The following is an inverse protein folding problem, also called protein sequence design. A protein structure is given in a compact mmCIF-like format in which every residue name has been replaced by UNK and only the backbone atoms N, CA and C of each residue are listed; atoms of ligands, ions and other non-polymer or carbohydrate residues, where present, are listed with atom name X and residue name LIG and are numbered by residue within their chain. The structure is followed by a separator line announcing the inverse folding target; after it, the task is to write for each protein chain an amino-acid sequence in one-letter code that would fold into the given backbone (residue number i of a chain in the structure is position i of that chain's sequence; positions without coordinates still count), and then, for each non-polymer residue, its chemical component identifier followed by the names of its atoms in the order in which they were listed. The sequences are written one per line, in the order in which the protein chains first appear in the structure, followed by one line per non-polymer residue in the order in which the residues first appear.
data_IF_750288710221
#
_entry.id   IF_750288710221
#
_cell.length_a   1.000
_cell.length_b   1.000
_cell.length_c   1.000
_cell.angle_alpha   90.00
_cell.angle_beta   90.00
_cell.angle_gamma   90.00
#
_symmetry.space_group_name_H-M   'P 1'
#
loop_
_entity.id
_entity.type
_entity.pdbx_description
1 polymer ?
#
# COMPACT_ATOMS: atom_id res chain seq x y z
N UNK A 1 -3.23 23.10 13.64
CA UNK A 1 -3.85 22.60 14.35
C UNK A 1 -3.03 21.17 14.75
N UNK A 2 -3.53 20.50 16.10
CA UNK A 2 -2.41 19.10 15.77
C UNK A 2 -3.98 18.54 15.06
N UNK A 3 -3.31 17.30 14.44
CA UNK A 3 -3.61 16.66 14.22
C UNK A 3 -4.52 15.18 14.44
N UNK A 4 -3.29 14.58 14.91
CA UNK A 4 -3.73 13.61 15.87
C UNK A 4 -2.71 13.32 17.17
N UNK A 5 -3.59 12.89 18.42
CA UNK A 5 -2.45 13.01 19.77
C UNK A 5 -2.42 11.17 20.13
N UNK A 6 -1.48 10.30 20.51
CA UNK A 6 -1.71 9.42 20.53
C UNK A 6 -0.20 8.87 20.64
N UNK A 7 -0.21 7.52 21.20
CA UNK A 7 1.42 6.73 21.32
C UNK A 7 2.08 6.52 19.84
N UNK A 8 3.20 6.64 19.78
CA UNK A 8 4.13 6.50 18.53
C UNK A 8 3.91 5.50 18.10
N UNK A 9 3.79 3.83 18.39
CA UNK A 9 3.25 3.11 17.79
C UNK A 9 1.50 3.13 16.62
N UNK A 10 0.75 4.04 17.92
CA UNK A 10 -0.41 4.24 17.48
C UNK A 10 -0.72 4.79 16.23
N UNK A 11 -0.18 6.03 16.62
CA UNK A 11 0.17 7.10 15.35
C UNK A 11 0.41 6.34 13.84
N UNK A 12 1.84 5.61 14.28
CA UNK A 12 2.03 5.06 13.08
C UNK A 12 1.44 3.73 12.36
N UNK A 13 0.87 2.71 13.20
CA UNK A 13 -0.16 1.98 12.65
C UNK A 13 -1.71 2.28 12.55
N UNK A 14 -2.13 3.28 13.08
CA UNK A 14 -3.76 3.65 13.17
C UNK A 14 -3.66 5.13 12.79
N UNK A 15 -3.13 5.75 11.63
CA UNK A 15 -2.83 6.87 10.86
C UNK A 15 -4.77 7.51 11.18
N UNK A 16 -4.84 8.68 11.36
CA UNK A 16 -6.13 9.24 11.63
C UNK A 16 -6.67 9.49 9.78
N UNK A 17 -5.56 10.50 9.55
CA UNK A 17 -6.12 10.96 7.92
C UNK A 17 -4.59 10.72 7.12
N UNK A 18 -4.37 11.23 5.88
CA UNK A 18 -3.02 11.56 5.29
C UNK A 18 -2.13 12.25 5.62
N UNK A 19 -2.27 13.54 6.49
CA UNK A 19 -1.17 13.70 6.68
C UNK A 19 -0.57 12.74 7.74
N UNK A 20 -0.93 12.54 8.99
CA UNK A 20 -0.22 11.81 9.87
C UNK A 20 0.40 10.87 9.10
N UNK A 21 -0.36 10.01 8.47
CA UNK A 21 0.14 8.84 7.72
C UNK A 21 1.21 8.88 6.52
N UNK A 22 1.02 10.20 6.09
CA UNK A 22 2.40 10.68 5.38
C UNK A 22 3.54 11.40 5.93
N UNK A 23 3.52 11.83 7.11
CA UNK A 23 4.33 12.59 8.22
C UNK A 23 5.59 11.39 8.54
N UNK A 24 4.74 10.35 9.38
CA UNK A 24 5.67 9.06 9.66
C UNK A 24 5.76 7.99 8.73
N UNK A 25 7.80 8.16 8.95
CA UNK A 25 8.32 6.64 8.31
C UNK A 25 9.25 7.34 7.46
N UNK A 26 10.18 6.14 6.97
CA UNK A 26 11.38 6.83 6.18
C UNK A 26 11.72 5.53 5.48
N UNK A 27 11.31 5.23 4.28
CA UNK A 27 10.10 6.14 3.33
C UNK A 27 9.05 6.08 3.68
N UNK A 28 7.98 7.56 3.63
CA UNK A 28 6.77 7.39 4.13
C UNK A 28 6.01 6.18 3.45
N UNK A 29 4.36 6.34 3.80
CA UNK A 29 3.75 5.46 3.30
C UNK A 29 3.15 5.83 2.08
N UNK A 30 3.08 4.58 1.32
CA UNK A 30 2.53 4.60 -0.36
C UNK A 30 1.21 4.85 -0.64
N UNK A 31 0.56 5.91 -1.43
CA UNK A 31 -0.48 6.27 -1.41
C UNK A 31 -1.00 6.02 -3.02
N UNK A 32 -2.05 5.23 -3.19
CA UNK A 32 -2.28 4.60 -4.42
C UNK A 32 -3.82 4.93 -4.93
N UNK A 33 -3.85 6.17 -5.93
CA UNK A 33 -4.91 6.00 -6.31
C UNK A 33 -5.97 4.62 -7.25
N UNK A 34 -7.16 4.82 -7.03
CA UNK A 34 -8.35 4.03 -6.84
C UNK A 34 -9.86 3.78 -6.67
N UNK A 35 -10.43 3.11 -7.05
CA UNK A 35 -11.74 2.84 -6.52
C UNK A 35 -12.08 1.93 -5.98
N UNK A 36 -13.46 1.86 -4.92
CA UNK A 36 -14.07 0.72 -4.31
C UNK A 36 -14.97 -0.16 -5.24
N UNK A 37 -15.00 -1.04 -5.45
CA UNK A 37 -16.11 -1.84 -5.70
C UNK A 37 -16.34 -3.40 -4.64
N UNK A 38 -17.56 -3.42 -5.04
CA UNK A 38 -18.02 -4.51 -4.25
C UNK A 38 -18.15 -5.90 -5.21
N UNK A 39 -17.52 -6.91 -4.89
CA UNK A 39 -17.20 -8.13 -5.71
C UNK A 39 -18.06 -9.10 -4.48
N UNK A 40 -19.48 -10.10 -4.92
CA UNK A 40 -19.90 -10.81 -3.63
C UNK A 40 -20.04 -10.11 -2.47
N UNK A 41 -18.96 -10.99 -1.29
CA UNK A 41 -19.13 -10.57 -0.01
C UNK A 41 -18.13 -9.54 0.29
N UNK A 42 -17.00 -9.32 -1.07
CA UNK A 42 -15.97 -8.17 -0.33
C UNK A 42 -16.07 -6.87 -1.13
N UNK A 43 -14.87 -6.13 -0.20
CA UNK A 43 -14.47 -4.87 -0.95
C UNK A 43 -13.85 -4.79 -1.66
N UNK A 44 -13.71 -4.30 -2.98
CA UNK A 44 -12.13 -4.83 -3.55
C UNK A 44 -11.77 -3.34 -3.99
N UNK A 45 -10.59 -2.80 -3.90
CA UNK A 45 -9.98 -1.61 -4.48
C UNK A 45 -9.16 -1.96 -5.37
N UNK A 46 -9.44 -1.43 -6.50
CA UNK A 46 -8.68 -1.02 -7.59
C UNK A 46 -7.60 0.01 -8.12
N UNK A 47 -6.75 -0.05 -8.58
CA UNK A 47 -5.82 0.98 -8.38
C UNK A 47 -6.74 1.60 -10.07
N UNK A 48 -5.99 2.84 -10.09
CA UNK A 48 -6.63 3.33 -11.66
C UNK A 48 -6.71 2.62 -12.35
N UNK A 49 -6.76 3.21 -13.78
CA UNK A 49 -6.67 2.46 -15.03
C UNK A 49 -5.25 2.69 -15.61
N UNK A 50 -4.48 1.56 -15.89
CA UNK A 50 -3.16 1.31 -16.11
C UNK A 50 -2.92 0.45 -14.77
N UNK A 51 -3.31 0.53 -13.96
CA UNK A 51 -2.25 -0.09 -12.64
C UNK A 51 -2.33 -1.22 -12.05
N UNK A 52 -1.80 -2.12 -11.52
CA UNK A 52 -1.74 -3.57 -11.55
C UNK A 52 -2.41 -4.00 -9.85
N UNK A 53 -2.66 -2.82 -9.04
CA UNK A 53 -2.74 -3.25 -7.53
C UNK A 53 -4.19 -3.33 -7.75
N UNK A 54 -4.87 -4.51 -7.21
CA UNK A 54 -5.97 -5.23 -6.47
C UNK A 54 -5.62 -5.58 -5.03
N UNK A 55 -6.86 -4.97 -3.87
CA UNK A 55 -6.81 -5.75 -2.85
C UNK A 55 -8.21 -5.97 -2.50
N UNK A 56 -8.22 -6.85 -1.97
CA UNK A 56 -9.61 -7.05 -1.20
C UNK A 56 -9.19 -7.16 0.15
N UNK A 57 -10.55 -6.36 0.53
CA UNK A 57 -10.72 -6.23 2.50
C UNK A 57 -11.69 -7.51 2.78
N UNK A 58 -11.90 -7.96 3.65
CA UNK A 58 -13.42 -8.42 3.81
C UNK A 58 -14.26 -7.84 4.09
N UNK A 59 -15.61 -7.93 4.56
CA UNK A 59 -16.60 -6.55 4.07
C UNK A 59 -16.62 -6.24 5.94
N UNK A 60 -16.32 -4.74 5.26
CA UNK A 60 -16.18 -3.34 6.33
C UNK A 60 -17.52 -2.55 5.41
N UNK A 61 -18.71 -2.66 6.53
CA UNK A 61 -20.03 -1.67 5.94
C UNK A 61 -19.68 -0.16 5.95
N UNK A 62 -18.74 0.05 6.50
CA UNK A 62 -18.36 1.50 6.17
C UNK A 62 -17.70 2.21 4.72
N UNK A 63 -17.01 1.02 4.18
CA UNK A 63 -16.51 1.18 3.09
C UNK A 63 -17.72 1.15 1.76
N UNK A 64 -18.59 0.86 2.29
CA UNK A 64 -19.75 0.86 1.39
C UNK A 64 -20.45 1.83 0.95
N UNK A 65 -20.16 3.30 1.20
CA UNK A 65 -20.70 4.49 1.35
C UNK A 65 -19.52 5.29 0.13
N UNK A 66 -18.58 4.15 0.22
CA UNK A 66 -17.61 4.62 -0.85
C UNK A 66 -17.55 4.00 -2.17
N UNK A 67 -18.47 3.27 -2.69
CA UNK A 67 -18.23 2.31 -3.90
C UNK A 67 -18.61 3.51 -4.94
N UNK A 68 -17.39 2.92 -5.88
CA UNK A 68 -17.94 4.00 -7.62
C UNK A 68 -17.38 5.75 -7.07
N UNK A 69 -16.71 5.77 -5.86
CA UNK A 69 -16.07 6.81 -5.58
C UNK A 69 -14.82 6.44 -5.59
N UNK A 70 -13.41 7.98 -5.72
CA UNK A 70 -11.96 8.18 -5.96
C UNK A 70 -11.88 7.58 -3.98
N UNK A 71 -10.85 7.03 -4.39
CA UNK A 71 -10.19 6.49 -2.95
C UNK A 71 -8.73 6.48 -2.97
N UNK A 72 -8.32 6.76 -2.02
CA UNK A 72 -6.58 6.66 -1.79
C UNK A 72 -6.06 5.17 -1.32
N UNK A 73 -5.37 4.12 -1.49
CA UNK A 73 -5.13 3.14 -0.46
C UNK A 73 -3.65 3.18 0.09
N UNK A 74 -3.34 3.37 1.53
CA UNK A 74 -2.22 3.66 1.85
C UNK A 74 -1.83 2.32 2.50
N UNK A 75 -0.44 1.96 2.12
CA UNK A 75 0.28 0.82 2.28
C UNK A 75 1.96 1.41 2.64
N UNK A 76 2.34 0.56 3.27
CA UNK A 76 3.95 1.26 4.35
C UNK A 76 4.96 0.26 3.28
N UNK A 77 6.09 0.54 3.41
CA UNK A 77 6.69 0.29 2.27
C UNK A 77 7.62 -1.12 2.68
N UNK A 78 7.31 -1.51 3.95
CA UNK A 78 7.70 -2.71 4.61
C UNK A 78 6.53 -3.79 4.52
N UNK A 79 5.33 -2.94 4.21
CA UNK A 79 4.40 -4.16 4.02
C UNK A 79 4.19 -4.39 2.73
N UNK A 80 5.16 -4.14 2.16
CA UNK A 80 5.23 -4.88 0.17
C UNK A 80 6.34 -5.78 0.61
N UNK A 81 6.59 -7.13 -0.06
CA UNK A 81 7.55 -7.91 -0.31
C UNK A 81 7.43 -8.60 -1.78
N UNK A 82 8.63 -8.90 -2.31
CA UNK A 82 8.51 -9.62 -3.07
C UNK A 82 7.90 -11.50 -2.93
N UNK A 83 7.21 -12.16 -3.75
CA UNK A 83 6.02 -12.57 -3.49
C UNK A 83 6.53 -13.85 -2.97
N UNK A 84 8.20 -14.23 -3.47
CA UNK A 84 8.63 -15.60 -2.77
C UNK A 84 9.48 -15.51 -1.50
N UNK A 85 9.30 -13.92 -1.35
CA UNK A 85 9.55 -14.15 0.11
C UNK A 85 8.83 -13.47 1.19
N UNK A 86 7.33 -13.45 0.91
CA UNK A 86 6.20 -13.00 1.15
C UNK A 86 5.27 -14.42 2.33
N UNK A 87 5.68 -13.63 3.84
CA UNK A 87 4.79 -14.54 4.96
C UNK A 87 3.56 -13.99 5.46
N UNK A 88 3.10 -12.94 4.02
CA UNK A 88 1.75 -12.48 4.59
C UNK A 88 0.24 -13.89 4.78
N UNK A 89 0.41 -14.47 3.87
CA UNK A 89 -0.50 -15.76 3.48
C UNK A 89 -2.00 -15.28 3.01
N UNK A 90 -3.07 -15.74 3.18
CA UNK A 90 -4.35 -15.68 3.39
C UNK A 90 -4.55 -13.88 3.16
N UNK A 91 -4.10 -13.17 3.96
CA UNK A 91 -4.08 -11.66 3.80
C UNK A 91 -3.17 -10.91 2.79
N UNK A 92 -2.53 -11.59 1.64
CA UNK A 92 -2.18 -11.06 0.50
C UNK A 92 -3.00 -10.49 -0.28
N UNK A 93 -2.62 -9.82 -0.84
CA UNK A 93 -2.53 -8.85 -2.44
C UNK A 93 -1.69 -8.95 -3.74
N UNK A 94 -1.42 -10.28 -4.14
CA UNK A 94 -0.45 -10.21 -5.25
C UNK A 94 -0.40 -9.07 -6.80
N UNK A 95 0.88 -8.61 -6.85
CA UNK A 95 0.73 -7.73 -7.96
C UNK A 95 1.85 -7.84 -8.79
N UNK A 96 1.97 -7.65 -9.91
CA UNK A 96 3.23 -7.47 -10.60
C UNK A 96 3.36 -5.83 -10.86
N UNK A 97 4.74 -5.75 -11.24
CA UNK A 97 5.56 -4.58 -11.20
C UNK A 97 6.94 -4.86 -11.70
N UNK A 98 7.44 -3.22 -12.07
CA UNK A 98 8.46 -3.25 -13.33
C UNK A 98 9.27 -2.95 -12.41
N UNK A 99 10.60 -3.45 -11.63
CA UNK A 99 11.83 -2.47 -10.17
C UNK A 99 12.73 -1.52 -11.18
N UNK A 100 12.20 -0.59 -11.38
CA UNK A 100 12.91 1.15 -11.83
C UNK A 100 13.79 0.84 -10.93
N UNK A 101 14.14 1.66 -9.55
CA UNK A 101 15.21 1.58 -8.62
C UNK A 101 15.57 0.36 -7.96
N UNK A 102 16.73 0.14 -7.40
CA UNK A 102 17.49 -1.06 -6.46
C UNK A 102 18.25 0.19 -5.66
N UNK A 103 17.69 0.40 -4.43
CA UNK A 103 18.26 1.00 -3.00
C UNK A 103 18.69 0.08 -2.05
N UNK A 104 19.95 -0.17 -2.09
CA UNK A 104 20.69 -0.69 -1.06
C UNK A 104 21.01 0.00 0.41
N UNK A 105 20.40 -0.46 1.34
CA UNK A 105 20.47 0.33 2.59
C UNK A 105 21.41 -0.34 3.61
N UNK A 106 22.18 -1.51 3.23
CA UNK A 106 23.08 -2.61 4.11
C UNK A 106 21.87 -3.76 4.12
N UNK A 107 21.47 -4.14 5.36
CA UNK A 107 20.78 -4.98 5.80
C UNK A 107 19.19 -5.32 4.93
N UNK A 108 18.76 -3.92 4.20
CA UNK A 108 17.75 -3.95 3.72
C UNK A 108 17.43 -3.51 2.51
N UNK A 109 16.75 -3.42 1.73
CA UNK A 109 16.65 -2.77 0.38
C UNK A 109 15.09 -2.04 -0.15
N UNK A 110 15.25 -0.96 -0.41
CA UNK A 110 14.13 0.19 -1.09
C UNK A 110 13.88 -0.62 -2.56
N UNK A 111 12.84 -0.88 -3.19
CA UNK A 111 12.77 -1.44 -4.41
C UNK A 111 11.76 -0.14 -4.69
N UNK A 112 12.05 0.51 -5.99
CA UNK A 112 10.36 1.88 -6.74
C UNK A 112 10.44 1.00 -7.74
N UNK A 113 8.70 0.66 -7.74
CA UNK A 113 7.87 -0.45 -8.33
C UNK A 113 7.14 0.76 -9.08
N UNK A 114 7.24 0.18 -10.11
CA UNK A 114 6.39 0.58 -11.28
C UNK A 114 4.93 -0.19 -11.64
N UNK A 115 3.89 0.36 -11.06
CA UNK A 115 2.53 -0.58 -11.42
C UNK A 115 2.27 -0.30 -12.68
N UNK A 116 2.59 0.97 -13.43
CA UNK A 116 1.82 1.20 -14.71
C UNK A 116 0.79 2.51 -14.15
N UNK A 117 0.51 2.75 -13.08
CA UNK A 117 -0.11 4.07 -12.97
C UNK A 117 0.79 4.22 -11.67
N UNK A 118 1.11 4.02 -10.43
CA UNK A 118 2.17 4.70 -9.65
C UNK A 118 3.55 4.04 -9.75
N UNK A 119 4.42 4.76 -9.23
CA UNK A 119 5.21 4.65 -8.22
C UNK A 119 4.93 3.89 -6.91
N UNK A 120 5.49 2.99 -6.64
CA UNK A 120 5.17 2.40 -4.82
C UNK A 120 6.64 2.09 -4.52
N UNK A 121 7.04 2.21 -3.01
CA UNK A 121 8.24 1.91 -2.29
C UNK A 121 8.02 0.75 -1.79
N UNK A 122 8.86 -0.44 -2.37
CA UNK A 122 8.94 -1.86 -1.04
C UNK A 122 9.95 -1.64 -0.78
N UNK A 123 9.95 -2.10 1.11
CA UNK A 123 11.05 -1.97 2.28
C UNK A 123 11.63 -3.34 2.23
N UNK A 124 12.53 -4.41 1.30
CA UNK A 124 12.76 -5.73 1.78
C UNK A 124 13.78 -5.58 2.55
N UNK A 125 13.37 -6.75 3.47
CA UNK A 125 14.25 -6.92 4.85
C UNK A 125 15.29 -8.08 4.33
N UNK A 126 15.73 -8.09 2.85
CA UNK A 126 16.79 -8.78 2.08
C UNK A 126 18.09 -7.73 1.18
N UNK A 127 18.97 -7.70 1.73
CA UNK A 127 20.32 -7.50 0.53
C UNK A 127 19.86 -7.47 -0.94
N UNK A 128 19.31 -6.96 -1.68
CA UNK A 128 18.85 -7.55 -3.07
C UNK A 128 20.13 -6.42 -4.02
N UNK A 129 20.22 -6.61 -4.95
CA UNK A 129 21.31 -5.89 -6.04
C UNK A 129 20.64 -5.42 -7.06
N UNK A 130 21.31 -4.56 -7.93
CA UNK A 130 20.82 -3.94 -9.25
C UNK A 130 20.59 -4.74 -10.93
N UNK A 131 20.64 -6.19 -10.32
CA UNK A 131 20.29 -7.04 -11.14
C UNK A 131 18.68 -7.47 -11.22
N UNK A 132 17.45 -6.69 -10.41
CA UNK A 132 16.24 -6.76 -9.98
C UNK A 132 15.59 -5.64 -11.66
N UNK A 133 17.03 -4.91 -11.55
CA UNK A 133 16.81 -3.25 -11.99
C UNK A 133 15.71 -4.20 -13.35
N UNK A 134 14.63 -3.17 -14.15
CA UNK A 134 14.31 -3.27 -15.43
C UNK A 134 13.15 -4.43 -15.18
N UNK A 135 12.99 -5.53 -14.41
CA UNK A 135 12.30 -6.72 -14.49
C UNK A 135 11.27 -6.72 -13.66
N UNK A 136 9.92 -7.60 -14.59
CA UNK A 136 9.02 -7.36 -13.82
C UNK A 136 8.27 -8.65 -13.08
N UNK A 137 8.25 -8.11 -12.22
CA UNK A 137 8.61 -9.02 -10.49
C UNK A 137 6.80 -9.28 -10.14
N UNK A 138 6.54 -9.88 -9.47
CA UNK A 138 5.28 -10.18 -8.47
C UNK A 138 5.39 -9.89 -7.41
N UNK A 139 5.03 -9.14 -6.33
CA UNK A 139 5.47 -8.67 -5.32
C UNK A 139 3.65 -8.88 -4.43
N UNK A 140 4.07 -8.78 -2.66
CA UNK A 140 2.86 -9.18 -2.22
C UNK A 140 2.96 -7.77 -1.49
N UNK A 141 0.94 -7.50 -1.10
CA UNK A 141 1.16 -6.58 -0.30
C UNK A 141 0.09 -7.19 0.60
N UNK A 142 0.22 -7.01 2.04
CA UNK A 142 0.04 -7.36 3.22
C UNK A 142 -2.06 -6.38 3.17
N UNK A 143 -2.80 -6.81 2.97
CA UNK A 143 -3.85 -6.45 3.03
C UNK A 143 -4.43 -5.53 4.68
N UNK A 144 -4.04 -6.80 5.71
CA UNK A 144 -4.51 -6.80 6.75
C UNK A 144 -3.71 -5.04 7.54
N UNK A 145 -2.87 -4.77 6.44
CA UNK A 145 -1.98 -3.50 7.13
C UNK A 145 -2.13 -1.82 5.82
N UNK A 146 -3.39 -2.24 5.15
CA UNK A 146 -3.62 -1.35 4.23
C UNK A 146 -4.47 -0.37 5.13
N UNK A 147 -4.72 0.68 4.48
CA UNK A 147 -5.92 1.50 4.99
C UNK A 147 -6.35 2.29 3.60
N UNK A 148 -7.59 2.98 3.88
CA UNK A 148 -8.36 3.40 3.15
C UNK A 148 -8.58 4.62 3.69
N UNK A 149 -8.14 5.86 2.23
CA UNK A 149 -8.33 7.41 3.07
C UNK A 149 -9.51 7.82 1.48
N UNK A 150 -10.47 9.03 2.33
CA UNK A 150 -11.13 9.64 1.13
C UNK A 150 -10.15 10.55 0.97
N UNK A 151 -10.43 11.17 -0.54
CA UNK A 151 -9.56 12.31 -0.65
C UNK A 151 -9.78 13.63 -0.59
N UNK A 152 -11.42 13.61 -0.47
CA UNK A 152 -12.07 14.75 -0.21
C UNK A 152 -11.65 15.29 1.19
N UNK A 153 -12.17 14.51 2.55
CA UNK A 153 -12.06 14.72 3.95
C UNK A 153 -10.23 14.48 4.33
N UNK A 154 -9.56 13.83 3.35
CA UNK A 154 -8.02 13.49 4.03
C UNK A 154 -8.13 12.15 5.24
N UNK A 155 -9.20 11.94 5.51
CA UNK A 155 -9.84 10.97 6.85
C UNK A 155 -9.86 9.32 6.06
N UNK A 156 -9.13 9.13 7.14
CA UNK A 156 -9.35 7.50 6.92
C UNK A 156 -10.54 7.05 7.40
N UNK A 157 -10.96 6.30 6.13
CA UNK A 157 -12.47 5.36 6.56
C UNK A 157 -12.36 3.84 7.17
N UNK A 158 -10.93 3.10 6.86
CA UNK A 158 -10.53 2.05 7.10
C UNK A 158 -8.93 1.58 7.15
#
# INVERSE_FOLDING_TARGET
KVQQTDTPPKLYNEPDNLFVAGFLGSPPMNFINGELKQERDAVVFKEVQGGTIEVRFKDRPRAREFFGKPMLLGIRPEDIELAQFSNTGNASANFPAIVDIVEPMGAETNLYLQTGAHTVVCRSQRALDHRETGHRLQFDLNASKAHLFDPSTTSRVI
#
